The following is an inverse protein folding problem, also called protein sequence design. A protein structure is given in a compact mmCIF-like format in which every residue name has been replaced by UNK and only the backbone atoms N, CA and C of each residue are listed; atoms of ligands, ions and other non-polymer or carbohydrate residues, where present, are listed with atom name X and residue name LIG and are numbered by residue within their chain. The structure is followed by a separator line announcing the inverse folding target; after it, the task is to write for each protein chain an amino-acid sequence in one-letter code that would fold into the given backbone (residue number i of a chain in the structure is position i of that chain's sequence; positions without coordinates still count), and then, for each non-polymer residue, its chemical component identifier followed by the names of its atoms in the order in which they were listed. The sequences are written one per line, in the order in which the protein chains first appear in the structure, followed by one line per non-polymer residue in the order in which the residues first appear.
data_IF_787415435491
#
_entry.id   IF_787415435491
#
_cell.length_a   1.000
_cell.length_b   1.000
_cell.length_c   1.000
_cell.angle_alpha   90.00
_cell.angle_beta   90.00
_cell.angle_gamma   90.00
#
_symmetry.space_group_name_H-M   'P 1'
#
loop_
_entity.id
_entity.type
_entity.pdbx_description
1 polymer ?
#
# COMPACT_ATOMS: atom_id res chain seq x y z
N UNK A 1 10.19 -29.97 46.38
CA UNK A 1 8.95 -28.13 46.19
C UNK A 1 10.03 -27.34 46.09
N UNK A 2 10.18 -26.96 44.39
CA UNK A 2 11.11 -25.40 44.76
C UNK A 2 10.77 -24.61 45.71
N UNK A 3 11.33 -23.79 46.30
CA UNK A 3 11.10 -22.45 47.11
C UNK A 3 10.63 -21.76 45.92
N UNK A 4 9.32 -20.74 46.38
CA UNK A 4 8.86 -19.71 45.41
C UNK A 4 9.83 -18.28 44.64
N UNK A 5 10.92 -18.23 45.34
CA UNK A 5 12.18 -17.38 45.12
C UNK A 5 12.76 -18.34 43.85
N UNK A 6 13.13 -19.60 44.20
CA UNK A 6 14.00 -20.54 43.07
C UNK A 6 12.90 -20.40 41.90
N UNK A 7 11.57 -20.60 41.81
CA UNK A 7 10.88 -20.49 40.64
C UNK A 7 10.85 -19.14 39.90
N UNK A 8 10.75 -18.18 40.58
CA UNK A 8 10.99 -16.82 40.26
C UNK A 8 12.28 -16.82 39.46
N UNK A 9 13.75 -17.29 39.89
CA UNK A 9 14.20 -17.00 39.17
C UNK A 9 14.71 -17.60 37.97
N UNK A 10 13.68 -19.16 37.90
CA UNK A 10 14.07 -20.07 36.60
C UNK A 10 13.31 -18.83 35.58
N UNK A 11 12.33 -18.53 35.96
CA UNK A 11 11.28 -18.09 35.17
C UNK A 11 11.94 -16.74 34.51
N UNK A 12 12.38 -15.75 35.45
CA UNK A 12 13.39 -14.51 34.74
C UNK A 12 14.03 -14.87 34.08
N UNK A 13 15.35 -16.37 34.11
CA UNK A 13 16.41 -16.27 33.50
C UNK A 13 15.89 -16.90 31.84
N UNK A 14 15.01 -17.43 32.21
CA UNK A 14 14.51 -18.10 30.67
C UNK A 14 13.52 -16.95 30.05
N UNK A 15 12.76 -15.72 30.40
CA UNK A 15 12.25 -14.66 29.78
C UNK A 15 13.72 -13.63 29.41
N UNK A 16 14.69 -13.63 30.08
CA UNK A 16 15.90 -12.48 29.74
C UNK A 16 16.48 -13.80 27.97
N UNK A 17 16.49 -15.41 28.21
CA UNK A 17 16.78 -15.89 27.30
C UNK A 17 16.40 -15.90 26.22
N UNK A 18 15.23 -15.90 26.50
CA UNK A 18 13.95 -15.63 24.93
C UNK A 18 14.51 -14.11 24.60
N UNK A 19 14.39 -12.99 25.52
CA UNK A 19 14.22 -11.52 24.61
C UNK A 19 16.21 -11.63 24.19
N UNK A 20 17.23 -12.68 24.47
CA UNK A 20 18.27 -12.42 23.92
C UNK A 20 18.10 -13.14 22.61
N UNK A 21 17.65 -14.54 22.64
CA UNK A 21 17.10 -15.16 21.22
C UNK A 21 16.29 -14.17 20.10
N UNK A 22 15.37 -13.23 20.66
CA UNK A 22 14.46 -12.45 19.78
C UNK A 22 15.58 -11.35 19.00
N UNK A 23 16.17 -10.75 20.10
CA UNK A 23 17.32 -9.68 19.42
C UNK A 23 17.95 -10.00 18.02
N UNK A 24 18.75 -11.55 17.97
CA UNK A 24 19.06 -12.51 16.79
C UNK A 24 18.10 -12.56 15.96
N UNK A 25 17.05 -12.39 15.76
CA UNK A 25 15.97 -12.72 14.48
C UNK A 25 15.86 -11.56 13.80
N UNK A 26 15.91 -11.91 12.60
CA UNK A 26 16.02 -10.23 11.55
C UNK A 26 14.52 -10.57 10.84
N UNK A 27 13.21 -10.88 11.06
CA UNK A 27 12.17 -10.90 10.78
C UNK A 27 11.37 -10.51 11.97
N UNK A 28 10.92 -9.37 12.11
CA UNK A 28 9.76 -7.99 12.95
C UNK A 28 8.99 -9.24 13.62
N UNK A 29 8.19 -9.94 12.54
CA UNK A 29 6.81 -10.59 13.24
C UNK A 29 7.27 -11.89 14.05
N UNK A 30 8.31 -12.36 14.15
CA UNK A 30 9.01 -13.58 14.49
C UNK A 30 9.65 -12.83 16.18
N UNK A 31 10.30 -11.85 15.79
CA UNK A 31 10.70 -11.16 17.33
C UNK A 31 9.96 -10.81 17.87
N UNK A 32 8.61 -10.22 17.31
CA UNK A 32 7.63 -9.62 18.30
C UNK A 32 6.77 -10.97 19.36
N UNK A 33 6.79 -12.04 18.12
CA UNK A 33 6.27 -13.30 19.10
C UNK A 33 7.12 -13.69 20.19
N UNK A 34 8.12 -13.35 20.16
CA UNK A 34 9.16 -14.32 20.85
C UNK A 34 9.44 -13.01 22.16
N UNK A 35 9.36 -11.74 21.71
CA UNK A 35 9.73 -10.70 23.39
C UNK A 35 8.26 -10.78 23.85
N UNK A 36 7.04 -10.88 23.01
CA UNK A 36 6.08 -11.11 23.74
C UNK A 36 5.60 -12.22 24.96
N UNK A 37 6.52 -13.48 24.75
CA UNK A 37 6.41 -14.64 25.41
C UNK A 37 7.38 -14.49 26.27
N UNK A 38 8.47 -14.07 26.35
CA UNK A 38 9.45 -13.34 27.49
C UNK A 38 8.85 -12.37 28.61
N UNK A 39 8.29 -11.53 27.93
CA UNK A 39 7.45 -10.44 28.44
C UNK A 39 6.32 -11.21 29.24
N UNK A 40 5.81 -11.89 28.64
CA UNK A 40 4.90 -12.96 29.57
C UNK A 40 5.56 -13.39 31.03
N UNK A 41 6.66 -14.24 30.83
CA UNK A 41 7.46 -14.67 31.77
C UNK A 41 7.90 -13.73 32.90
N UNK A 42 8.50 -12.69 32.55
CA UNK A 42 8.40 -11.83 33.28
C UNK A 42 7.68 -10.86 33.78
N UNK A 43 6.19 -10.98 33.65
CA UNK A 43 4.78 -11.02 34.15
C UNK A 43 4.75 -11.44 35.30
N UNK A 44 4.55 -13.02 34.99
CA UNK A 44 4.54 -14.03 36.09
C UNK A 44 5.57 -14.08 36.93
N UNK A 45 6.63 -13.38 36.68
CA UNK A 45 7.76 -13.13 37.76
C UNK A 45 7.56 -11.98 38.91
N UNK A 46 7.13 -11.02 37.70
CA UNK A 46 6.49 -9.56 38.97
C UNK A 46 5.45 -10.29 39.79
N UNK A 47 4.07 -10.75 39.31
CA UNK A 47 3.44 -11.59 39.71
C UNK A 47 3.67 -12.28 41.17
N UNK A 48 4.60 -13.43 41.08
CA UNK A 48 5.21 -14.09 42.29
C UNK A 48 6.04 -13.14 43.40
N UNK A 49 7.07 -12.13 42.69
CA UNK A 49 7.53 -11.63 43.68
C UNK A 49 6.67 -10.42 44.22
N UNK A 50 5.85 -10.15 43.99
CA UNK A 50 5.00 -8.76 44.62
C UNK A 50 4.98 -7.76 43.99
N UNK A 51 6.02 -7.22 42.74
CA UNK A 51 6.16 -6.46 42.50
C UNK A 51 5.29 -5.33 41.23
N UNK A 52 4.11 -4.83 41.63
CA UNK A 52 3.32 -3.72 41.12
C UNK A 52 4.00 -2.49 40.45
N UNK A 53 5.26 -2.41 39.78
CA UNK A 53 5.88 -1.32 39.10
C UNK A 53 6.50 -1.84 37.75
N UNK A 54 6.90 -3.19 37.94
CA UNK A 54 7.41 -3.97 37.57
C UNK A 54 6.46 -4.37 36.59
N UNK A 55 5.11 -5.02 37.24
CA UNK A 55 4.12 -5.67 36.51
C UNK A 55 3.35 -4.57 35.85
N UNK A 56 3.24 -3.90 35.97
CA UNK A 56 1.99 -2.47 35.26
C UNK A 56 2.59 -2.45 34.30
N UNK A 57 4.32 -1.40 34.00
CA UNK A 57 5.17 -1.44 32.76
C UNK A 57 5.28 -2.66 31.98
N UNK A 58 5.84 -3.72 32.23
CA UNK A 58 5.62 -5.75 31.32
C UNK A 58 4.09 -5.87 30.71
N UNK A 59 3.12 -5.26 31.52
CA UNK A 59 1.44 -5.48 30.84
C UNK A 59 1.59 -4.35 29.59
N UNK A 60 2.08 -3.03 29.85
CA UNK A 60 1.81 -2.20 28.90
C UNK A 60 3.05 -2.75 27.54
N UNK A 61 4.13 -2.96 27.89
CA UNK A 61 4.68 -3.91 26.71
C UNK A 61 4.22 -4.93 25.95
N UNK A 62 3.71 -5.64 26.46
CA UNK A 62 2.83 -6.55 26.40
C UNK A 62 1.87 -6.82 25.59
N UNK A 63 0.85 -5.63 25.89
CA UNK A 63 -0.27 -5.06 24.92
C UNK A 63 0.22 -4.00 23.83
N UNK A 64 1.76 -3.90 23.78
CA UNK A 64 2.23 -2.97 22.51
C UNK A 64 2.42 -4.00 21.60
N UNK A 65 3.30 -4.99 22.07
CA UNK A 65 3.80 -5.92 21.17
C UNK A 65 2.62 -6.86 20.26
N UNK A 66 1.29 -7.11 21.61
CA UNK A 66 -0.09 -8.38 20.65
C UNK A 66 -0.30 -6.98 19.90
N UNK A 67 -0.75 -6.00 19.64
CA UNK A 67 -0.75 -4.84 18.92
C UNK A 67 -0.26 -5.00 17.83
N UNK A 68 0.84 -4.57 17.68
CA UNK A 68 2.18 -4.78 16.43
C UNK A 68 2.19 -6.04 16.03
N UNK A 69 1.35 -7.22 16.58
CA UNK A 69 1.51 -9.10 16.15
C UNK A 69 0.28 -8.82 15.35
N UNK A 70 -0.78 -7.85 15.43
CA UNK A 70 -2.34 -7.86 14.87
C UNK A 70 -1.86 -7.11 13.48
N UNK A 71 -1.32 -6.28 14.03
CA UNK A 71 -1.56 -5.34 12.70
C UNK A 71 -0.04 -6.07 11.57
N UNK A 72 0.93 -6.62 11.76
CA UNK A 72 1.94 -7.39 11.05
C UNK A 72 0.66 -8.60 10.20
N UNK A 73 0.38 -9.43 11.04
CA UNK A 73 -0.18 -10.26 10.92
C UNK A 73 -1.74 -9.97 9.80
N UNK A 74 -2.24 -8.72 10.07
CA UNK A 74 -3.12 -8.02 8.99
C UNK A 74 -2.60 -7.87 7.44
N UNK A 75 -1.12 -7.17 7.85
CA UNK A 75 -0.68 -6.97 6.74
C UNK A 75 0.26 -8.27 6.20
N UNK A 76 0.19 -9.19 6.31
CA UNK A 76 0.65 -10.49 5.96
C UNK A 76 -0.75 -11.23 5.59
N UNK A 77 -1.67 -10.69 5.52
CA UNK A 77 -2.96 -11.49 4.65
C UNK A 77 -3.12 -11.17 3.27
N UNK A 78 -3.06 -12.50 2.60
CA UNK A 78 -3.11 -12.50 1.11
C UNK A 78 -4.57 -11.80 0.94
N UNK A 79 -4.95 -10.68 0.62
CA UNK A 79 -6.18 -9.77 0.32
C UNK A 79 -6.05 -10.82 -1.09
N UNK A 80 -7.38 -11.53 -1.71
CA UNK A 80 -7.64 -11.82 -3.08
C UNK A 80 -7.92 -10.89 -3.81
N UNK A 81 -6.84 -10.43 -5.01
CA UNK A 81 -7.10 -9.38 -5.88
C UNK A 81 -7.78 -9.89 -7.19
N UNK A 82 -8.77 -9.26 -7.48
CA UNK A 82 -9.72 -9.14 -8.62
C UNK A 82 -9.59 -10.18 -9.44
N UNK A 83 -9.65 -11.29 -10.66
CA UNK A 83 -8.66 -11.76 -11.49
C UNK A 83 -9.00 -10.84 -12.59
N UNK A 84 -9.57 -9.67 -12.58
CA UNK A 84 -10.18 -8.92 -13.84
C UNK A 84 -9.15 -7.39 -13.52
N UNK A 85 -8.11 -7.52 -12.37
CA UNK A 85 -7.41 -6.41 -12.43
C UNK A 85 -5.89 -6.84 -11.81
N UNK A 86 -5.73 -8.11 -11.41
CA UNK A 86 -4.79 -8.80 -11.35
C UNK A 86 -3.39 -8.56 -12.24
N UNK A 87 -3.53 -8.51 -13.37
CA UNK A 87 -2.70 -8.33 -14.95
C UNK A 87 -2.17 -7.09 -14.58
N UNK A 88 -3.11 -5.43 -14.28
CA UNK A 88 -2.85 -4.58 -13.70
C UNK A 88 -2.33 -4.28 -12.57
N UNK A 89 -2.40 -5.24 -10.99
CA UNK A 89 -1.21 -5.00 -10.20
C UNK A 89 -0.16 -5.51 -10.50
N UNK A 90 0.19 -7.00 -11.42
CA UNK A 90 1.10 -7.54 -11.57
C UNK A 90 1.90 -6.89 -12.33
N UNK A 91 1.75 -5.85 -13.50
CA UNK A 91 2.36 -5.27 -14.25
C UNK A 91 2.86 -4.03 -14.06
N UNK A 92 2.26 -3.35 -13.18
CA UNK A 92 1.69 -2.13 -12.67
C UNK A 92 2.12 -1.65 -11.84
N UNK A 93 1.41 -2.09 -10.94
CA UNK A 93 1.11 -2.26 -9.16
C UNK A 93 1.79 -2.65 -8.15
N UNK A 94 2.76 -3.55 -8.76
CA UNK A 94 3.67 -4.28 -8.07
C UNK A 94 4.57 -3.93 -6.75
N UNK A 95 5.02 -2.88 -7.06
CA UNK A 95 5.66 -2.00 -5.42
C UNK A 95 5.21 -1.32 -4.65
N UNK A 96 3.47 -1.58 -4.57
CA UNK A 96 2.31 -1.66 -3.63
C UNK A 96 1.89 -2.89 -3.07
N UNK A 97 1.60 -2.94 -1.54
CA UNK A 97 1.57 -4.42 -1.14
C UNK A 97 -0.31 -4.31 -1.94
N UNK A 98 -0.73 -5.73 -1.95
CA UNK A 98 -2.03 -6.18 -2.46
C UNK A 98 -2.87 -5.49 -0.99
N UNK A 99 -2.87 -4.62 0.12
CA UNK A 99 -3.70 -4.18 0.57
C UNK A 99 -3.54 -2.62 0.34
N UNK A 100 -2.48 -1.79 -0.01
CA UNK A 100 -2.07 -0.58 -0.14
C UNK A 100 -3.09 -0.50 -2.14
N UNK A 101 -2.55 -1.34 -3.17
CA UNK A 101 -3.12 -1.54 -3.70
C UNK A 101 -5.14 -1.27 -3.91
N UNK A 102 -5.62 -2.47 -3.61
CA UNK A 102 -7.04 -2.30 -3.26
C UNK A 102 -7.41 -1.19 -2.61
N UNK A 103 -7.25 -0.40 -1.58
CA UNK A 103 -7.47 0.83 -0.80
C UNK A 103 -7.19 1.89 -1.98
N UNK A 104 -5.81 2.06 -2.62
CA UNK A 104 -5.60 2.85 -4.05
C UNK A 104 -6.83 2.45 -5.33
N UNK A 105 -7.45 1.61 -5.58
CA UNK A 105 -8.35 1.20 -6.21
C UNK A 105 -9.77 1.09 -5.95
N UNK A 106 -10.24 1.64 -4.66
CA UNK A 106 -11.70 1.19 -4.37
C UNK A 106 -11.43 2.76 -3.90
N UNK A 107 -10.24 3.87 -4.06
CA UNK A 107 -10.41 5.08 -4.11
C UNK A 107 -11.34 5.60 -5.78
N UNK A 108 -11.19 4.87 -7.00
CA UNK A 108 -11.33 5.24 -8.39
C UNK A 108 -12.88 4.72 -8.64
N UNK A 109 -13.41 4.96 -9.89
CA UNK A 109 -14.64 4.71 -9.96
C UNK A 109 -14.66 4.16 -11.91
N UNK A 110 -15.08 2.83 -11.96
CA UNK A 110 -15.18 3.22 -13.34
C UNK A 110 -16.08 3.89 -13.98
N UNK A 111 -15.42 4.54 -15.37
CA UNK A 111 -16.07 4.98 -16.37
C UNK A 111 -16.05 4.07 -17.79
N UNK A 112 -17.13 4.72 -18.45
CA UNK A 112 -17.24 4.09 -20.15
C UNK A 112 -17.78 5.11 -21.42
N UNK A 113 -17.21 5.04 -22.22
CA UNK A 113 -17.51 5.66 -23.02
C UNK A 113 -17.42 5.62 -24.47
N UNK A 114 -18.18 5.77 -25.70
CA UNK A 114 -17.82 4.92 -26.78
C UNK A 114 -18.12 6.21 -27.92
N UNK A 115 -17.12 6.11 -28.72
CA UNK A 115 -16.88 7.04 -29.78
C UNK A 115 -16.37 8.56 -29.80
N UNK A 116 -16.34 8.94 -28.54
CA UNK A 116 -16.15 10.10 -27.60
C UNK A 116 -14.95 10.97 -27.29
N UNK A 117 -14.78 12.15 -27.33
CA UNK A 117 -13.83 12.84 -26.61
C UNK A 117 -13.57 12.66 -25.38
N UNK A 118 -12.61 12.16 -25.05
CA UNK A 118 -11.82 11.95 -23.20
C UNK A 118 -11.17 13.12 -22.99
N UNK A 119 -10.08 13.49 -23.21
CA UNK A 119 -9.42 14.72 -22.75
C UNK A 119 -9.27 15.68 -24.32
N UNK A 120 -9.65 17.24 -23.94
CA UNK A 120 -9.45 18.00 -25.24
C UNK A 120 -7.93 18.54 -25.07
N UNK A 121 -7.50 18.63 -26.31
CA UNK A 121 -6.28 19.65 -25.80
C UNK A 121 -5.98 20.83 -25.34
N UNK A 122 -5.56 21.20 -24.59
CA UNK A 122 -5.04 22.72 -24.05
C UNK A 122 -6.08 22.64 -22.81
N UNK A 123 -6.86 21.29 -22.27
CA UNK A 123 -7.42 21.46 -21.05
C UNK A 123 -6.12 20.68 -19.93
N UNK A 124 -6.84 21.19 -18.80
CA UNK A 124 -5.85 20.74 -17.26
C UNK A 124 -6.24 19.44 -17.07
N UNK A 125 -5.70 18.73 -17.38
CA UNK A 125 -6.11 17.39 -16.42
C UNK A 125 -6.08 17.27 -14.90
N UNK A 126 -6.91 17.20 -14.35
CA UNK A 126 -6.85 16.97 -12.81
C UNK A 126 -7.07 15.35 -12.19
N UNK A 127 -7.62 14.53 -12.92
CA UNK A 127 -7.85 13.35 -12.38
C UNK A 127 -6.90 12.84 -13.72
N UNK A 128 -6.56 11.07 -12.58
CA UNK A 128 -5.95 10.08 -13.14
C UNK A 128 -6.95 8.98 -14.06
N UNK A 129 -6.65 8.79 -15.21
CA UNK A 129 -7.26 8.28 -16.16
C UNK A 129 -6.58 7.22 -16.41
N UNK A 130 -6.82 5.70 -16.25
CA UNK A 130 -6.24 4.42 -16.78
C UNK A 130 -7.62 3.22 -17.57
N UNK A 131 -6.72 3.00 -18.86
CA UNK A 131 -7.21 2.33 -20.01
C UNK A 131 -7.46 0.74 -19.18
N UNK A 132 -8.90 0.39 -18.98
CA UNK A 132 -9.09 -1.23 -18.63
C UNK A 132 -9.75 -2.18 -19.48
N UNK A 133 -10.22 -1.09 -20.44
CA UNK A 133 -10.33 -2.08 -21.67
C UNK A 133 -10.84 -1.34 -23.19
N UNK A 134 -10.70 -1.82 -23.87
CA UNK A 134 -10.61 -0.87 -25.55
C UNK A 134 -10.08 0.15 -25.85
N UNK A 135 -9.68 1.14 -26.53
CA UNK A 135 -8.49 1.83 -27.15
C UNK A 135 -8.84 3.62 -27.35
N UNK A 136 -7.95 4.14 -26.97
CA UNK A 136 -8.02 5.53 -27.62
C UNK A 136 -6.69 6.14 -28.10
N UNK A 137 -7.47 6.76 -28.97
CA UNK A 137 -6.22 7.65 -30.10
C UNK A 137 -5.98 8.86 -29.36
N UNK A 138 -4.74 9.16 -29.19
CA UNK A 138 -4.31 10.44 -29.22
C UNK A 138 -3.68 11.18 -30.62
N UNK A 139 -4.41 12.55 -30.68
CA UNK A 139 -4.34 13.13 -31.92
C UNK A 139 -3.40 14.57 -31.71
N UNK A 140 -3.10 14.93 -32.36
CA UNK A 140 -2.29 16.20 -32.33
C UNK A 140 -2.09 16.96 -33.81
N UNK A 141 -2.70 18.09 -33.81
CA UNK A 141 -2.78 18.52 -34.88
C UNK A 141 -3.44 17.51 -36.30
N UNK A 142 -5.03 17.01 -35.87
CA UNK A 142 -5.06 16.12 -36.77
C UNK A 142 -4.63 15.15 -37.19
N UNK A 143 -3.15 14.69 -36.87
CA UNK A 143 -2.87 13.30 -36.84
C UNK A 143 -2.84 12.32 -35.58
N UNK A 144 -2.84 11.24 -35.53
CA UNK A 144 -3.01 10.21 -34.89
C UNK A 144 -1.43 9.81 -34.45
N UNK A 145 -1.06 10.42 -32.96
CA UNK A 145 0.14 10.24 -32.70
C UNK A 145 0.49 8.67 -32.32
N UNK A 146 -0.72 8.31 -31.56
CA UNK A 146 -0.38 6.85 -30.77
C UNK A 146 -1.79 6.70 -30.43
N UNK A 147 -2.01 5.31 -30.12
CA UNK A 147 -3.19 4.49 -30.07
C UNK A 147 -2.88 4.54 -28.07
N UNK A 148 -3.55 4.50 -27.39
CA UNK A 148 -3.49 4.05 -25.83
C UNK A 148 -4.50 2.71 -25.39
N UNK A 149 -3.88 1.82 -24.96
CA UNK A 149 -4.58 0.34 -24.58
C UNK A 149 -4.34 0.03 -22.86
N UNK A 150 -5.28 -1.25 -22.88
CA UNK A 150 -5.04 -1.42 -21.56
C UNK A 150 -3.73 -1.35 -20.51
N UNK A 151 -3.76 -0.79 -19.31
CA UNK A 151 -2.94 -0.56 -18.54
C UNK A 151 -2.12 0.37 -18.86
N UNK A 152 -2.50 1.43 -19.83
CA UNK A 152 -1.86 2.99 -19.85
C UNK A 152 -2.61 4.06 -19.50
N UNK A 153 -1.97 4.84 -18.76
CA UNK A 153 -2.48 5.87 -18.48
C UNK A 153 -2.73 6.75 -19.58
N UNK A 154 -4.23 7.88 -19.39
CA UNK A 154 -4.46 8.97 -20.15
C UNK A 154 -4.11 10.37 -19.55
N UNK A 155 -3.39 11.05 -20.08
CA UNK A 155 -2.82 12.58 -19.72
C UNK A 155 -2.36 12.47 -18.40
N UNK A 156 -1.42 11.63 -17.77
CA UNK A 156 -0.57 11.87 -16.74
C UNK A 156 0.50 12.47 -16.74
N UNK A 157 0.78 13.07 -17.97
CA UNK A 157 1.97 14.06 -17.72
C UNK A 157 1.24 15.29 -17.32
N UNK A 158 -0.19 15.95 -17.60
CA UNK A 158 -0.89 17.04 -17.07
C UNK A 158 -1.13 16.88 -16.03
N UNK A 159 -1.89 15.40 -15.42
CA UNK A 159 -2.09 15.05 -13.91
C UNK A 159 -0.79 15.52 -13.02
N UNK A 160 0.26 15.07 -13.53
CA UNK A 160 2.00 15.43 -12.61
C UNK A 160 2.02 17.06 -12.53
N UNK A 161 2.23 17.50 -13.68
CA UNK A 161 2.90 18.63 -14.05
C UNK A 161 1.96 19.92 -13.67
N UNK A 162 0.58 19.75 -13.78
CA UNK A 162 -0.56 20.84 -13.95
C UNK A 162 -0.84 21.43 -15.08
N UNK A 163 0.50 21.35 -16.29
CA UNK A 163 -0.02 21.89 -17.28
C UNK A 163 -0.48 21.46 -18.50
N UNK A 164 -1.33 21.86 -19.29
CA UNK A 164 -2.28 21.51 -20.19
C UNK A 164 -1.90 20.66 -20.97
N UNK A 165 -3.13 20.25 -21.54
CA UNK A 165 -2.51 18.59 -22.08
C UNK A 165 -2.89 18.87 -23.80
N UNK A 166 -1.64 17.99 -24.31
CA UNK A 166 -0.69 18.69 -25.74
C UNK A 166 -1.06 18.08 -27.03
N UNK A 167 -2.67 17.49 -26.51
CA UNK A 167 -2.98 16.32 -27.71
C UNK A 167 -4.90 16.18 -27.15
N UNK A 168 -5.68 15.97 -28.25
CA UNK A 168 -6.79 15.47 -27.86
C UNK A 168 -6.99 13.62 -27.30
N UNK A 169 -7.58 13.14 -26.82
CA UNK A 169 -8.09 11.77 -26.23
C UNK A 169 -9.04 11.14 -26.84
N UNK A 170 -9.28 10.61 -27.89
CA UNK A 170 -10.57 10.44 -28.16
C UNK A 170 -10.84 8.45 -27.86
N UNK A 171 -11.45 8.18 -27.58
CA UNK A 171 -12.33 6.79 -27.60
C UNK A 171 -12.46 6.04 -29.02
N UNK A 172 -11.86 4.63 -29.08
CA UNK A 172 -11.88 4.34 -30.33
C UNK A 172 -13.08 3.14 -30.72
N UNK A 173 -14.42 3.01 -30.53
CA UNK A 173 -15.31 2.62 -30.08
C UNK A 173 -15.23 2.72 -28.73
N UNK A 174 -15.95 1.42 -28.00
CA UNK A 174 -16.10 1.03 -26.33
C UNK A 174 -15.33 1.19 -25.70
N UNK A 175 -14.84 2.05 -25.14
CA UNK A 175 -13.68 2.25 -23.98
C UNK A 175 -13.87 2.41 -22.55
N UNK A 176 -13.42 1.46 -21.56
CA UNK A 176 -13.98 1.31 -20.04
C UNK A 176 -12.57 1.83 -19.71
N UNK A 177 -12.06 3.11 -18.63
CA UNK A 177 -11.33 3.30 -18.06
C UNK A 177 -11.21 3.40 -16.17
N UNK A 178 -10.79 3.41 -15.68
CA UNK A 178 -10.70 3.74 -14.28
C UNK A 178 -10.43 5.28 -13.96
N UNK A 179 -10.98 5.84 -13.49
CA UNK A 179 -10.88 6.87 -13.07
C UNK A 179 -10.36 7.54 -11.42
N UNK A 180 -9.38 8.66 -10.98
CA UNK A 180 -9.60 8.54 -9.65
C UNK A 180 -9.28 9.88 -9.62
N UNK A 181 -10.79 10.45 -9.30
CA UNK A 181 -10.73 12.08 -9.11
C UNK A 181 -9.63 12.66 -7.97
N UNK A 182 -9.03 13.95 -8.54
CA UNK A 182 -8.26 14.42 -7.49
C UNK A 182 -8.19 14.73 -6.70
N UNK A 183 -9.55 15.29 -6.07
CA UNK A 183 -9.92 15.46 -4.72
C UNK A 183 -9.54 13.90 -3.77
N UNK A 184 -10.18 12.85 -3.83
CA UNK A 184 -10.07 11.68 -3.17
C UNK A 184 -8.54 11.18 -3.06
N UNK A 185 -7.88 11.42 -4.63
CA UNK A 185 -5.87 11.39 -4.25
C UNK A 185 -5.38 12.02 -3.27
N UNK A 186 -6.20 13.46 -3.51
CA UNK A 186 -5.43 13.58 -2.17
C UNK A 186 -5.69 13.74 -0.91
N UNK A 187 -7.12 13.33 -0.45
CA UNK A 187 -7.47 12.75 0.83
C UNK A 187 -6.24 11.51 0.96
N UNK A 188 -6.16 10.95 0.02
CA UNK A 188 -5.44 9.50 -0.13
C UNK A 188 -3.86 9.89 0.20
N UNK A 189 -3.05 11.01 -0.02
CA UNK A 189 -2.14 11.52 0.23
C UNK A 189 -2.03 11.90 1.19
N UNK A 190 -3.02 12.51 2.22
CA UNK A 190 -2.81 12.92 3.46
C UNK A 190 -2.78 11.96 4.16
N UNK A 191 -3.52 10.82 4.34
CA UNK A 191 -3.59 9.46 4.78
C UNK A 191 -2.74 8.72 5.06
N UNK A 192 -2.18 8.67 3.46
CA UNK A 192 -1.03 7.44 3.41
C UNK A 192 0.15 8.15 2.40
N UNK A 193 0.63 8.76 2.65
CA UNK A 193 1.74 9.55 1.59
C UNK A 193 2.87 8.11 1.21
N UNK A 194 3.08 7.11 1.98
CA UNK A 194 4.14 6.35 1.54
C UNK A 194 3.59 5.67 0.34
N UNK A 195 2.07 5.22 0.23
CA UNK A 195 1.46 4.69 -0.92
C UNK A 195 1.45 5.76 -2.22
N UNK A 196 1.16 6.84 -2.00
CA UNK A 196 0.98 7.95 -2.74
C UNK A 196 2.64 8.34 -3.50
N UNK A 197 3.39 8.17 -3.03
CA UNK A 197 4.98 8.46 -3.17
C UNK A 197 5.19 7.18 -4.07
N UNK A 198 5.11 5.88 -4.07
CA UNK A 198 4.69 4.74 -5.16
C UNK A 198 3.91 5.05 -6.57
N UNK A 199 2.80 5.65 -5.87
CA UNK A 199 1.82 6.34 -7.50
C UNK A 199 2.67 7.06 -8.13
N UNK A 200 3.22 8.19 -7.57
CA UNK A 200 3.97 9.28 -8.20
C UNK A 200 5.27 8.58 -8.90
N UNK A 201 6.09 7.92 -8.35
CA UNK A 201 7.01 6.85 -9.02
C UNK A 201 6.71 5.71 -10.43
N UNK A 202 5.49 5.24 -10.34
CA UNK A 202 5.11 4.52 -10.88
C UNK A 202 4.41 5.48 -12.31
N UNK A 203 3.85 7.11 -12.26
CA UNK A 203 3.74 7.98 -13.17
C UNK A 203 4.87 8.31 -14.03
N UNK A 204 5.70 8.73 -13.01
CA UNK A 204 6.85 9.14 -13.48
C UNK A 204 7.59 8.00 -14.98
N UNK A 205 8.05 6.89 -13.84
CA UNK A 205 8.35 6.07 -15.14
C UNK A 205 7.42 5.62 -16.44
N UNK A 206 6.21 5.88 -16.44
CA UNK A 206 5.42 5.68 -17.30
C UNK A 206 5.51 6.64 -18.46
N UNK A 207 5.69 7.40 -17.86
CA UNK A 207 5.98 9.26 -18.78
C UNK A 207 7.40 9.20 -19.33
N UNK A 208 8.28 8.11 -18.62
CA UNK A 208 9.79 8.34 -19.27
C UNK A 208 9.45 7.23 -20.28
N UNK A 209 8.97 6.68 -20.33
CA UNK A 209 8.85 5.29 -21.10
C UNK A 209 7.89 5.75 -22.49
N UNK A 210 7.18 7.09 -22.01
CA UNK A 210 6.49 7.46 -23.89
C UNK A 210 7.15 8.64 -24.22
N UNK A 211 8.12 9.33 -23.65
CA UNK A 211 8.81 10.17 -24.27
C UNK A 211 9.92 9.75 -24.63
N UNK A 212 10.65 8.31 -24.64
CA UNK A 212 11.61 7.51 -25.15
C UNK A 212 11.26 6.92 -26.43
N UNK A 213 9.81 6.97 -27.06
CA UNK A 213 9.42 6.56 -28.34
C UNK A 213 9.05 7.83 -29.26
#
# INVERSE_FOLDING_TARGET
MFDIHTQALIVTNIGYFLTFIALAIKEIYWLRIILTLAQILQLTHAYLANDPYKGFWTFIFVLINVYQIVLLYLDRQELPIPDEIKDLYDNIFHTKSKREFLKFWDAGEICQVEDQLVIKSGDTQSDLLLILNGKADVIRDNNTITTLKRGQFISEISYITGNPTSADVIARGELLFYNWNRKKLNKLRKSNPITMAKLDRILTLDMAGKLTK
#
